data_IF_886514850681
#
_entry.id   IF_886514850681
#
_cell.length_a   1.000
_cell.length_b   1.000
_cell.length_c   1.000
_cell.angle_alpha   90.00
_cell.angle_beta   90.00
_cell.angle_gamma   90.00
#
_symmetry.space_group_name_H-M   'P 1'
#
loop_
_entity.id
_entity.type
_entity.pdbx_description
1 polymer ?
#
# COMPACT_ATOMS: atom_id res chain seq x y z
N UNK A 1 2.75 46.73 -28.68
CA UNK A 1 1.74 46.08 -29.08
C UNK A 1 2.88 44.35 -28.80
N UNK A 2 2.19 43.81 -28.36
CA UNK A 2 2.89 42.57 -27.87
C UNK A 2 2.47 41.69 -29.20
N UNK A 3 3.57 41.09 -29.37
CA UNK A 3 3.27 40.05 -31.35
C UNK A 3 2.83 38.68 -30.60
N UNK A 4 1.69 38.99 -30.62
CA UNK A 4 0.74 37.58 -30.51
C UNK A 4 0.46 36.86 -32.47
N UNK A 5 1.48 35.93 -32.36
CA UNK A 5 1.64 35.90 -33.74
C UNK A 5 0.83 33.68 -33.75
N UNK A 6 -0.20 33.79 -34.16
CA UNK A 6 -1.13 32.68 -34.91
C UNK A 6 -1.47 31.18 -34.11
N UNK A 7 -0.63 31.30 -32.75
CA UNK A 7 -1.09 29.81 -32.15
C UNK A 7 -1.02 30.02 -30.75
N UNK A 8 -1.59 31.64 -30.20
CA UNK A 8 -2.56 31.49 -28.90
C UNK A 8 -1.03 31.10 -27.94
N UNK A 9 -0.26 30.64 -27.99
CA UNK A 9 1.46 30.21 -27.05
C UNK A 9 2.16 31.39 -26.93
N UNK A 10 2.04 31.67 -25.96
CA UNK A 10 2.96 33.11 -25.94
C UNK A 10 4.51 32.54 -25.90
N UNK A 11 5.02 32.63 -26.37
CA UNK A 11 6.46 32.18 -27.28
C UNK A 11 6.83 33.07 -26.42
N UNK A 12 8.23 32.65 -25.52
CA UNK A 12 9.17 33.43 -24.71
C UNK A 12 10.20 34.21 -25.34
N UNK A 13 11.35 34.72 -25.32
CA UNK A 13 12.20 35.62 -26.11
C UNK A 13 13.54 34.36 -25.85
N UNK A 14 14.39 34.19 -26.53
CA UNK A 14 14.75 33.07 -27.14
C UNK A 14 15.98 32.83 -25.40
N UNK A 15 16.60 33.94 -24.85
CA UNK A 15 17.67 34.05 -24.00
C UNK A 15 17.01 33.44 -22.16
N UNK A 16 15.31 34.21 -22.44
CA UNK A 16 14.38 33.52 -20.83
C UNK A 16 14.38 32.22 -21.00
N UNK A 17 13.88 31.76 -22.49
CA UNK A 17 13.61 30.03 -22.70
C UNK A 17 14.61 29.55 -22.34
N UNK A 18 16.16 29.57 -22.92
CA UNK A 18 17.15 28.83 -22.94
C UNK A 18 17.69 29.03 -21.54
N UNK A 19 17.54 30.23 -20.69
CA UNK A 19 17.02 30.07 -18.86
C UNK A 19 16.94 28.89 -18.23
N UNK A 20 15.57 29.04 -18.48
CA UNK A 20 14.49 28.02 -17.74
C UNK A 20 15.33 26.52 -18.47
N UNK A 21 15.68 26.06 -19.85
CA UNK A 21 16.02 25.01 -20.06
C UNK A 21 17.27 24.51 -19.56
N UNK A 22 18.52 25.62 -19.31
CA UNK A 22 19.52 25.40 -18.37
C UNK A 22 19.59 25.34 -16.94
N UNK A 23 18.28 26.09 -16.68
CA UNK A 23 18.31 25.53 -15.02
C UNK A 23 17.49 24.20 -14.94
N UNK A 24 16.57 23.50 -15.67
CA UNK A 24 15.77 22.37 -15.86
C UNK A 24 16.74 21.35 -16.27
N UNK A 25 17.34 21.59 -16.94
CA UNK A 25 18.56 20.62 -16.89
C UNK A 25 19.54 20.08 -15.76
N UNK A 26 19.95 21.45 -15.19
CA UNK A 26 20.27 21.00 -13.69
C UNK A 26 19.73 20.39 -12.19
N UNK A 27 18.50 20.33 -12.45
CA UNK A 27 17.56 19.86 -11.62
C UNK A 27 17.33 18.42 -11.52
N UNK A 28 17.91 17.49 -10.24
CA UNK A 28 18.21 16.29 -9.70
C UNK A 28 16.70 15.86 -9.37
N UNK A 29 15.64 16.50 -9.10
CA UNK A 29 14.16 16.29 -9.17
C UNK A 29 13.54 15.79 -10.49
N UNK A 30 13.45 14.86 -11.16
CA UNK A 30 12.99 15.04 -12.38
C UNK A 30 11.28 15.13 -12.06
N UNK A 31 10.31 14.65 -11.32
CA UNK A 31 9.36 15.26 -10.93
C UNK A 31 8.50 16.27 -10.73
N UNK A 32 9.23 17.32 -10.27
CA UNK A 32 9.64 18.91 -9.88
C UNK A 32 9.64 19.32 -10.94
N UNK A 33 10.30 19.04 -12.16
CA UNK A 33 10.79 20.25 -13.34
C UNK A 33 9.46 20.73 -13.96
N UNK A 34 7.98 19.68 -13.82
CA UNK A 34 7.05 20.62 -14.83
C UNK A 34 6.85 21.62 -13.45
N UNK A 35 6.50 21.70 -12.10
CA UNK A 35 6.28 23.08 -11.36
C UNK A 35 7.33 23.95 -11.40
N UNK A 36 8.80 23.82 -11.11
CA UNK A 36 9.70 24.80 -11.09
C UNK A 36 9.77 24.98 -12.80
N UNK A 37 9.21 24.61 -13.54
CA UNK A 37 9.56 25.02 -15.30
C UNK A 37 8.43 26.24 -14.99
N UNK A 38 7.00 26.14 -14.51
CA UNK A 38 5.78 26.71 -14.61
C UNK A 38 6.34 28.39 -13.36
N UNK A 39 6.98 27.98 -12.41
CA UNK A 39 7.06 29.25 -11.20
C UNK A 39 8.40 30.06 -12.03
N UNK A 40 9.59 29.66 -12.76
CA UNK A 40 10.81 30.16 -13.73
C UNK A 40 9.79 30.50 -14.59
N UNK A 41 8.98 30.46 -15.14
CA UNK A 41 8.32 31.01 -16.40
C UNK A 41 7.73 32.20 -15.71
N UNK A 42 6.55 32.07 -14.72
CA UNK A 42 5.79 33.45 -14.62
C UNK A 42 6.84 34.23 -13.69
N UNK A 43 7.64 33.86 -12.92
CA UNK A 43 8.36 34.84 -12.17
C UNK A 43 9.22 35.55 -13.38
N UNK A 44 10.18 35.19 -14.37
CA UNK A 44 10.71 35.59 -15.79
C UNK A 44 9.45 36.23 -16.38
N UNK A 45 8.44 36.02 -16.90
CA UNK A 45 7.40 36.85 -17.20
C UNK A 45 6.95 38.18 -16.86
N UNK A 46 6.96 37.91 -15.36
CA UNK A 46 6.38 39.36 -14.46
C UNK A 46 7.49 40.17 -14.36
N UNK A 47 9.14 39.72 -14.50
CA UNK A 47 10.34 40.77 -14.42
C UNK A 47 10.28 41.21 -15.64
N UNK A 48 9.74 40.65 -17.27
CA UNK A 48 9.91 40.93 -18.13
C UNK A 48 8.68 42.67 -18.29
N UNK A 49 7.38 42.12 -17.90
CA UNK A 49 6.49 42.89 -17.75
C UNK A 49 7.07 44.27 -17.07
N UNK A 50 7.56 44.08 -16.42
CA UNK A 50 8.32 44.86 -14.91
C UNK A 50 9.28 46.08 -16.34
N UNK A 51 10.22 45.93 -17.22
CA UNK A 51 10.96 46.15 -18.20
C UNK A 51 10.38 46.68 -19.42
N UNK A 52 9.20 46.01 -19.70
CA UNK A 52 8.59 46.47 -21.09
C UNK A 52 7.65 48.00 -20.52
N UNK A 53 6.84 47.87 -19.43
CA UNK A 53 6.26 49.26 -18.65
C UNK A 53 7.19 50.24 -18.98
N UNK A 54 8.39 49.81 -18.46
CA UNK A 54 9.34 50.91 -18.22
C UNK A 54 10.31 51.15 -20.18
N UNK A 55 9.23 50.84 -21.12
CA UNK A 55 9.76 50.99 -22.07
C UNK A 55 11.02 50.31 -23.16
N UNK A 56 11.23 49.90 -22.48
CA UNK A 56 12.46 48.43 -23.00
C UNK A 56 11.71 47.61 -24.16
N UNK A 57 12.43 47.38 -25.16
CA UNK A 57 12.23 45.98 -26.25
C UNK A 57 12.06 44.72 -25.41
N UNK A 58 11.04 43.73 -25.93
CA UNK A 58 11.47 42.09 -25.36
C UNK A 58 12.43 41.90 -25.21
N UNK A 59 13.31 41.89 -26.12
CA UNK A 59 14.86 40.90 -25.80
C UNK A 59 15.59 42.09 -25.04
N UNK A 60 15.53 43.00 -25.09
CA UNK A 60 16.29 43.68 -24.03
C UNK A 60 15.38 43.23 -22.66
N UNK A 61 14.25 43.48 -22.20
CA UNK A 61 13.52 42.81 -21.12
C UNK A 61 13.72 41.25 -20.77
N UNK A 62 14.41 40.67 -21.82
CA UNK A 62 14.04 39.52 -21.43
C UNK A 62 15.63 39.06 -20.98
N UNK A 63 17.18 39.65 -21.64
CA UNK A 63 18.22 39.73 -20.68
C UNK A 63 18.32 40.26 -19.50
N UNK A 64 18.07 41.60 -19.39
CA UNK A 64 17.98 41.84 -17.92
C UNK A 64 16.80 41.28 -16.95
N UNK A 65 15.77 40.44 -17.08
CA UNK A 65 14.90 39.62 -16.08
C UNK A 65 15.89 38.32 -15.87
N UNK A 66 16.49 37.68 -17.00
CA UNK A 66 17.59 36.40 -16.38
C UNK A 66 18.85 37.23 -15.60
N UNK A 67 19.14 38.43 -16.01
CA UNK A 67 20.27 38.89 -15.26
C UNK A 67 19.97 39.37 -13.43
N UNK A 68 18.45 39.32 -13.78
CA UNK A 68 18.23 39.57 -12.66
C UNK A 68 17.87 38.58 -11.72
N UNK A 69 17.53 37.25 -12.42
CA UNK A 69 17.52 36.04 -11.86
C UNK A 69 18.49 35.36 -11.18
N UNK A 70 19.52 35.90 -12.05
CA UNK A 70 21.02 35.63 -11.64
C UNK A 70 21.43 34.01 -12.28
N UNK A 71 22.24 33.97 -12.12
CA UNK A 71 23.46 32.30 -12.91
C UNK A 71 22.42 30.85 -12.77
N UNK A 72 21.88 30.57 -13.46
CA UNK A 72 21.19 29.34 -14.32
C UNK A 72 21.80 28.03 -13.01
N UNK A 73 22.85 27.98 -12.70
CA UNK A 73 23.89 27.10 -11.53
C UNK A 73 23.30 27.35 -10.14
N UNK A 74 23.05 28.65 -9.92
CA UNK A 74 23.09 29.34 -8.62
C UNK A 74 21.46 28.71 -8.37
N UNK A 75 20.66 28.94 -9.47
CA UNK A 75 19.24 29.05 -9.43
C UNK A 75 19.22 27.64 -8.88
N UNK A 76 19.26 26.51 -10.27
CA UNK A 76 19.15 25.17 -9.71
C UNK A 76 19.39 24.40 -8.63
N UNK A 77 20.82 25.11 -7.57
CA UNK A 77 21.14 24.34 -6.27
C UNK A 77 20.52 25.35 -5.22
N UNK A 78 19.86 26.27 -5.67
CA UNK A 78 18.74 26.40 -4.39
C UNK A 78 17.49 25.48 -4.84
N UNK A 79 17.11 25.74 -5.92
CA UNK A 79 15.73 24.72 -6.41
C UNK A 79 16.21 22.94 -5.43
N UNK A 80 17.38 22.48 -5.72
CA UNK A 80 17.92 21.46 -5.61
C UNK A 80 17.65 21.57 -4.23
N UNK A 81 18.14 21.99 -3.39
CA UNK A 81 18.18 22.29 -1.70
C UNK A 81 16.63 22.46 -1.32
N UNK A 82 15.90 22.79 -2.18
CA UNK A 82 14.44 23.21 -1.00
C UNK A 82 13.81 21.89 -1.74
N UNK A 83 13.71 21.19 -2.68
CA UNK A 83 13.14 20.27 -3.38
C UNK A 83 13.99 18.91 -3.73
N UNK A 84 14.56 18.65 -2.66
CA UNK A 84 15.58 17.52 -2.54
C UNK A 84 14.53 16.27 -2.21
N UNK A 85 14.92 15.23 -3.29
CA UNK A 85 13.81 13.81 -3.06
C UNK A 85 14.31 13.00 -1.73
N UNK A 86 13.51 12.97 -0.90
CA UNK A 86 13.73 12.60 0.44
C UNK A 86 12.91 10.89 0.42
N UNK A 87 14.15 10.32 -0.01
CA UNK A 87 14.21 8.91 0.00
C UNK A 87 13.45 8.54 1.74
N UNK A 88 12.38 7.29 1.95
CA UNK A 88 12.05 7.11 3.11
C UNK A 88 12.96 6.12 3.77
N UNK A 89 14.52 6.59 3.91
CA UNK A 89 14.81 5.39 4.60
C UNK A 89 14.69 5.22 5.85
N UNK A 90 13.72 5.33 6.54
CA UNK A 90 13.03 4.36 7.90
C UNK A 90 12.37 3.52 7.40
N UNK A 91 11.19 3.73 6.36
CA UNK A 91 10.48 2.74 5.33
C UNK A 91 11.30 1.69 4.96
N UNK A 92 12.53 2.07 4.24
CA UNK A 92 13.46 1.05 3.86
C UNK A 92 14.01 0.24 4.80
N UNK A 93 14.81 0.74 5.74
CA UNK A 93 15.17 0.09 6.70
C UNK A 93 14.47 -0.71 7.06
N UNK A 94 13.30 -0.64 7.74
CA UNK A 94 12.39 -1.62 8.40
C UNK A 94 11.55 -2.89 7.51
N UNK A 95 11.82 -2.35 6.06
CA UNK A 95 11.23 -4.01 5.55
C UNK A 95 12.80 -4.42 4.97
N UNK A 96 13.48 -3.65 5.36
CA UNK A 96 14.84 -4.72 5.20
C UNK A 96 14.98 -5.84 6.58
N UNK A 97 14.66 -5.02 7.68
CA UNK A 97 14.55 -5.98 8.70
C UNK A 97 13.55 -7.24 8.48
N UNK A 98 12.50 -6.68 8.37
CA UNK A 98 11.21 -7.68 8.33
C UNK A 98 11.51 -8.79 6.91
N UNK A 99 11.88 -8.75 6.19
CA UNK A 99 12.52 -9.59 5.37
C UNK A 99 13.37 -10.37 5.55
N UNK A 100 14.82 -9.48 5.90
CA UNK A 100 15.70 -10.41 6.69
C UNK A 100 15.47 -11.51 7.37
N UNK A 101 14.38 -10.56 8.53
CA UNK A 101 14.05 -12.00 9.62
C UNK A 101 13.20 -12.74 9.42
N UNK A 102 12.17 -12.96 8.60
CA UNK A 102 10.86 -13.80 7.93
C UNK A 102 12.35 -14.78 7.14
N UNK A 103 12.83 -14.31 6.22
CA UNK A 103 13.71 -15.81 5.90
C UNK A 103 14.72 -15.81 6.57
N UNK A 104 15.68 -15.26 7.21
CA UNK A 104 16.11 -16.01 8.64
C UNK A 104 15.55 -17.04 9.28
N UNK A 105 14.31 -16.97 10.07
CA UNK A 105 13.55 -18.13 10.53
C UNK A 105 13.06 -19.06 9.75
N UNK A 106 12.50 -18.81 8.43
CA UNK A 106 12.58 -19.81 7.06
C UNK A 106 13.72 -20.83 7.14
N UNK A 107 15.18 -20.01 7.06
CA UNK A 107 16.12 -21.21 6.86
C UNK A 107 16.39 -21.89 8.15
N UNK A 108 16.21 -20.92 9.31
CA UNK A 108 16.30 -21.85 10.48
C UNK A 108 15.11 -23.52 10.68
N UNK A 109 13.94 -23.00 10.39
CA UNK A 109 13.21 -23.90 10.42
C UNK A 109 13.55 -25.36 8.87
N UNK A 110 14.22 -24.36 7.97
CA UNK A 110 14.44 -25.68 7.23
C UNK A 110 16.05 -26.19 7.34
N UNK A 111 16.49 -26.10 8.41
CA UNK A 111 17.61 -26.76 9.08
C UNK A 111 17.26 -27.86 10.58
N UNK A 112 15.97 -27.76 10.75
CA UNK A 112 15.75 -28.84 11.69
C UNK A 112 15.85 -30.07 11.10
N UNK A 113 16.10 -31.00 11.82
CA UNK A 113 16.22 -32.49 11.77
C UNK A 113 14.56 -33.20 12.06
N UNK A 114 13.84 -33.11 11.21
CA UNK A 114 12.61 -33.63 10.93
C UNK A 114 11.88 -33.23 9.84
N UNK A 115 12.24 -31.97 9.35
CA UNK A 115 11.31 -31.16 8.32
C UNK A 115 11.74 -31.51 7.16
N UNK A 116 11.52 -32.81 6.76
CA UNK A 116 11.65 -33.44 5.14
C UNK A 116 10.42 -32.54 3.88
N UNK A 117 9.31 -32.37 4.67
CA UNK A 117 7.98 -31.39 3.86
C UNK A 117 8.81 -30.00 4.16
N UNK A 118 9.55 -29.52 4.83
CA UNK A 118 9.86 -27.93 4.90
C UNK A 118 11.38 -28.15 3.96
N UNK A 119 11.59 -28.82 3.30
CA UNK A 119 13.01 -29.26 2.16
C UNK A 119 12.81 -28.33 1.32
N UNK A 120 13.76 -26.90 1.11
CA UNK A 120 14.19 -25.94 0.26
C UNK A 120 12.70 -24.94 0.63
N UNK A 121 12.01 -24.69 1.77
CA UNK A 121 11.27 -23.67 1.86
C UNK A 121 11.66 -22.12 1.83
N UNK A 122 13.05 -22.04 2.64
CA UNK A 122 14.23 -20.66 2.48
C UNK A 122 13.86 -20.55 0.70
N UNK A 123 14.77 -21.57 0.39
CA UNK A 123 15.17 -21.61 -0.98
C UNK A 123 14.35 -20.83 -2.07
N UNK A 124 13.11 -21.85 -1.07
CA UNK A 124 11.04 -21.11 -2.59
C UNK A 124 11.03 -19.62 -1.97
N UNK A 125 11.42 -19.36 -1.22
CA UNK A 125 10.71 -17.91 -0.03
C UNK A 125 11.93 -16.98 -0.61
N UNK A 126 13.42 -17.23 -0.71
CA UNK A 126 14.22 -16.32 -1.48
C UNK A 126 13.97 -16.41 -3.69
N UNK A 127 13.24 -17.26 -3.61
CA UNK A 127 13.15 -16.72 -5.26
C UNK A 127 11.61 -16.11 -5.57
N UNK A 128 10.66 -16.45 -4.88
CA UNK A 128 9.60 -15.50 -4.74
C UNK A 128 9.80 -14.11 -3.90
N UNK A 129 10.89 -14.00 -2.97
CA UNK A 129 11.63 -12.37 -2.65
C UNK A 129 11.75 -11.92 -3.98
N UNK A 130 12.94 -12.83 -4.93
CA UNK A 130 13.85 -12.09 -6.12
C UNK A 130 12.29 -11.70 -6.90
N UNK A 131 11.19 -12.39 -7.36
CA UNK A 131 10.13 -12.39 -8.20
C UNK A 131 9.54 -10.85 -7.96
N UNK A 132 9.13 -10.81 -6.39
CA UNK A 132 8.41 -9.20 -5.84
C UNK A 132 9.38 -8.53 -5.64
N UNK A 133 10.66 -8.33 -6.06
CA UNK A 133 11.49 -7.53 -5.82
C UNK A 133 11.49 -7.18 -7.23
N UNK A 134 11.44 -7.76 -8.70
CA UNK A 134 11.26 -7.85 -9.71
C UNK A 134 9.97 -7.13 -10.31
N UNK A 135 8.81 -7.41 -9.54
CA UNK A 135 7.59 -7.16 -9.56
C UNK A 135 7.27 -5.64 -9.10
N UNK A 136 8.24 -5.43 -8.16
CA UNK A 136 8.21 -4.00 -7.46
C UNK A 136 8.87 -2.40 -8.25
N UNK A 137 9.91 -3.61 -8.70
CA UNK A 137 11.27 -2.36 -9.46
C UNK A 137 10.23 -2.30 -10.99
N UNK A 138 9.57 -3.45 -11.58
CA UNK A 138 8.68 -3.25 -12.93
C UNK A 138 7.59 -1.81 -12.59
N UNK A 139 7.10 -2.04 -11.46
CA UNK A 139 5.89 -1.07 -11.03
C UNK A 139 6.47 0.57 -10.38
N UNK A 140 8.07 0.64 -10.65
CA UNK A 140 8.23 1.78 -10.44
C UNK A 140 8.79 2.36 -11.73
N UNK A 141 8.32 1.77 -12.83
CA UNK A 141 8.21 2.72 -13.87
C UNK A 141 6.71 2.73 -14.38
N UNK A 142 5.99 2.17 -13.62
CA UNK A 142 4.51 3.02 -14.09
C UNK A 142 4.29 4.30 -13.48
N UNK A 143 4.19 5.26 -14.60
CA UNK A 143 3.72 6.85 -14.17
C UNK A 143 2.78 6.73 -13.91
N UNK A 144 2.23 7.20 -12.62
CA UNK A 144 1.09 7.51 -11.40
C UNK A 144 -0.43 8.11 -12.48
N UNK A 145 -0.03 8.61 -13.68
CA UNK A 145 -0.46 8.80 -15.10
C UNK A 145 -1.64 7.72 -15.51
N UNK A 146 -0.77 6.64 -15.69
CA UNK A 146 -1.22 5.31 -16.16
C UNK A 146 -1.81 4.96 -15.73
N UNK A 147 -1.82 4.94 -13.99
CA UNK A 147 -2.78 4.01 -12.99
C UNK A 147 -4.34 4.33 -13.17
N UNK A 148 -4.69 5.59 -13.48
CA UNK A 148 -5.47 6.41 -13.61
C UNK A 148 -6.63 5.66 -14.92
N UNK A 149 -5.73 4.95 -15.73
CA UNK A 149 -6.47 4.49 -16.90
C UNK A 149 -6.80 2.77 -16.76
N UNK A 150 -5.56 2.52 -16.04
CA UNK A 150 -5.76 0.85 -15.60
C UNK A 150 -6.10 0.78 -14.20
N UNK A 151 -6.68 1.77 -13.76
CA UNK A 151 -7.72 1.56 -12.78
C UNK A 151 -8.99 0.49 -12.62
N UNK A 152 -9.98 0.95 -13.80
CA UNK A 152 -11.01 0.24 -14.49
C UNK A 152 -10.52 -1.53 -14.62
N UNK A 153 -9.23 -1.58 -15.81
CA UNK A 153 -8.67 -2.51 -15.47
C UNK A 153 -8.59 -3.72 -14.50
N UNK A 154 -7.82 -3.08 -13.47
CA UNK A 154 -7.53 -3.88 -12.19
C UNK A 154 -8.75 -4.25 -11.50
N UNK A 155 -9.51 -3.52 -11.57
CA UNK A 155 -10.74 -3.78 -10.64
C UNK A 155 -11.74 -4.81 -11.39
N UNK A 156 -11.83 -4.64 -12.79
CA UNK A 156 -12.68 -5.75 -13.51
C UNK A 156 -11.97 -6.88 -13.51
N UNK A 157 -10.36 -6.98 -13.91
CA UNK A 157 -9.49 -8.26 -13.85
C UNK A 157 -9.50 -8.74 -12.49
N UNK A 158 -9.28 -8.08 -11.53
CA UNK A 158 -9.66 -8.78 -9.83
C UNK A 158 -11.17 -9.35 -9.55
N UNK A 159 -11.94 -8.68 -10.12
CA UNK A 159 -13.01 -9.71 -9.92
C UNK A 159 -13.25 -10.30 -11.20
N UNK A 160 -13.02 -10.81 -12.12
CA UNK A 160 -13.00 -11.86 -12.99
C UNK A 160 -12.34 -12.48 -12.39
N UNK A 161 -10.90 -12.46 -12.13
CA UNK A 161 -10.29 -13.89 -11.15
C UNK A 161 -10.46 -14.24 -10.01
N UNK A 162 -11.74 -13.84 -9.47
CA UNK A 162 -12.10 -13.93 -8.16
C UNK A 162 -13.40 -14.59 -8.53
N UNK A 163 -14.15 -14.69 -9.77
CA UNK A 163 -15.16 -15.20 -9.82
C UNK A 163 -14.52 -16.30 -10.70
N UNK A 164 -13.38 -16.83 -11.39
CA UNK A 164 -12.81 -17.89 -11.72
C UNK A 164 -12.36 -18.73 -11.02
N UNK A 165 -12.07 -18.40 -10.11
CA UNK A 165 -11.22 -18.79 -8.66
C UNK A 165 -12.56 -19.34 -7.90
N UNK A 166 -13.25 -18.93 -8.18
CA UNK A 166 -14.47 -19.23 -7.08
C UNK A 166 -15.70 -20.46 -7.75
N UNK A 167 -15.25 -20.84 -9.12
CA UNK A 167 -15.54 -22.05 -10.47
C UNK A 167 -14.46 -23.12 -9.94
N UNK A 168 -13.15 -22.51 -10.16
CA UNK A 168 -12.33 -23.47 -10.56
C UNK A 168 -11.02 -23.81 -10.17
N UNK A 169 -11.40 -22.93 -8.86
CA UNK A 169 -10.36 -23.31 -7.43
C UNK A 169 -10.60 -24.79 -6.86
N UNK A 170 -9.06 -24.78 -6.41
CA UNK A 170 -9.14 -26.35 -5.71
C UNK A 170 -8.97 -25.58 -4.08
N UNK A 171 -9.95 -27.00 -3.64
CA UNK A 171 -9.67 -26.58 -1.96
C UNK A 171 -8.47 -27.28 -1.67
N UNK A 172 -7.80 -26.41 -0.81
CA UNK A 172 -6.89 -26.74 0.60
C UNK A 172 -6.85 -25.76 1.43
N UNK A 173 -7.30 -26.58 2.80
CA UNK A 173 -7.90 -26.71 3.92
C UNK A 173 -9.20 -25.84 4.07
N UNK A 174 -9.61 -26.16 3.17
CA UNK A 174 -11.38 -25.31 3.03
C UNK A 174 -11.20 -24.01 2.43
N UNK A 175 -9.90 -23.58 2.16
CA UNK A 175 -9.91 -22.32 1.44
C UNK A 175 -9.55 -22.77 -0.50
N UNK A 176 -10.49 -22.00 -0.96
CA UNK A 176 -10.17 -22.19 -2.74
C UNK A 176 -8.83 -21.24 -3.45
N UNK A 177 -7.98 -21.66 -4.01
CA UNK A 177 -7.00 -21.39 -4.40
C UNK A 177 -6.82 -21.75 -6.05
N UNK A 178 -6.13 -20.14 -6.43
CA UNK A 178 -6.33 -20.82 -8.41
C UNK A 178 -4.81 -21.69 -8.30
N UNK A 179 -4.88 -22.55 -9.55
CA UNK A 179 -3.48 -23.40 -9.53
C UNK A 179 -2.93 -23.13 -11.00
N UNK A 180 -1.81 -21.90 -10.78
CA UNK A 180 -1.20 -22.33 -12.19
C UNK A 180 0.09 -22.61 -12.06
N UNK A 181 -0.39 -23.76 -12.83
CA UNK A 181 0.70 -25.27 -13.06
C UNK A 181 0.58 -25.67 -11.43
N UNK A 182 1.68 -26.21 -11.40
CA UNK A 182 2.03 -26.34 -9.64
C UNK A 182 2.37 -25.85 -8.66
N UNK A 183 2.06 -24.58 -9.14
CA UNK A 183 1.57 -23.47 -7.75
C UNK A 183 0.41 -22.96 -7.75
N UNK A 184 -0.01 -23.27 -6.17
CA UNK A 184 -1.48 -22.38 -6.15
C UNK A 184 -1.20 -21.29 -5.55
N UNK A 185 -1.57 -20.52 -5.62
CA UNK A 185 -2.22 -19.10 -5.63
C UNK A 185 -3.16 -18.30 -4.66
N UNK A 186 -2.88 -17.79 -3.74
CA UNK A 186 -4.52 -16.77 -3.05
C UNK A 186 -4.19 -15.75 -3.90
N UNK A 187 -5.45 -15.99 -4.77
CA UNK A 187 -5.73 -14.53 -5.33
C UNK A 187 -6.90 -13.56 -4.36
N UNK A 188 -7.40 -14.17 -3.75
CA UNK A 188 -7.96 -13.41 -2.31
C UNK A 188 -7.35 -12.78 -1.53
N UNK A 189 -5.91 -13.47 -1.20
CA UNK A 189 -5.05 -12.44 -0.22
C UNK A 189 -4.72 -11.17 -1.16
N UNK A 190 -4.37 -11.18 -2.62
CA UNK A 190 -4.32 -9.68 -3.11
C UNK A 190 -5.12 -8.76 -3.54
N UNK A 191 -6.55 -9.11 -3.86
CA UNK A 191 -7.41 -8.21 -4.04
C UNK A 191 -7.94 -7.36 -3.39
N UNK A 192 -8.01 -7.05 -1.65
CA UNK A 192 -8.51 -6.19 -0.81
C UNK A 192 -7.81 -4.94 -1.84
N UNK A 193 -5.96 -5.42 -1.52
CA UNK A 193 -5.45 -4.06 -1.73
C UNK A 193 -5.58 -3.41 -3.16
N UNK A 194 -5.75 -4.17 -4.24
CA UNK A 194 -6.20 -3.88 -5.88
C UNK A 194 -7.44 -3.01 -5.73
N UNK A 195 -7.97 -3.90 -5.01
CA UNK A 195 -9.77 -3.15 -5.06
C UNK A 195 -9.78 -1.66 -4.43
N UNK A 196 -8.94 -1.64 -3.21
CA UNK A 196 -9.07 -0.42 -2.37
C UNK A 196 -8.34 0.41 -3.37
N UNK A 197 -7.01 0.48 -3.86
CA UNK A 197 -6.37 1.37 -4.55
C UNK A 197 -7.48 1.38 -5.82
N UNK A 198 -8.11 0.71 -6.98
CA UNK A 198 -8.54 1.02 -7.68
C UNK A 198 -9.84 1.73 -7.25
N UNK A 199 -10.87 1.48 -6.49
CA UNK A 199 -11.86 2.13 -6.02
C UNK A 199 -11.07 3.48 -5.69
N UNK A 200 -10.57 4.10 -5.10
CA UNK A 200 -9.50 5.28 -4.71
C UNK A 200 -9.68 5.90 -5.96
N UNK A 201 -9.09 5.42 -7.12
CA UNK A 201 -8.48 6.21 -8.05
C UNK A 201 -9.96 6.84 -8.81
N UNK A 202 -10.99 5.23 -8.99
CA UNK A 202 -11.83 5.60 -9.86
C UNK A 202 -13.32 6.72 -9.14
N UNK A 203 -13.05 6.49 -7.93
CA UNK A 203 -14.09 7.44 -7.14
C UNK A 203 -13.21 8.86 -7.25
N UNK A 204 -12.13 9.24 -6.72
CA UNK A 204 -11.49 10.28 -6.92
C UNK A 204 -11.37 11.19 -8.66
N UNK A 205 -11.87 10.12 -9.31
CA UNK A 205 -12.19 11.33 -10.84
C UNK A 205 -13.40 12.22 -10.77
N UNK A 206 -13.37 13.10 -11.33
CA UNK A 206 -14.34 14.30 -10.54
C UNK A 206 -15.21 14.17 -12.19
N UNK A 207 -14.42 13.74 -13.26
CA UNK A 207 -15.37 13.44 -14.70
C UNK A 207 -16.54 12.20 -14.20
N UNK A 208 -16.15 11.19 -13.63
CA UNK A 208 -16.74 10.17 -13.28
C UNK A 208 -18.29 10.43 -13.15
N UNK A 209 -18.23 11.43 -11.60
CA UNK A 209 -19.00 12.11 -10.64
C UNK A 209 -20.66 12.27 -11.52
N UNK A 210 -20.24 13.07 -12.71
CA UNK A 210 -21.34 13.87 -13.26
C UNK A 210 -22.40 13.26 -13.79
N UNK A 211 -22.18 11.82 -14.81
CA UNK A 211 -23.19 11.46 -15.10
C UNK A 211 -24.40 10.63 -14.36
N UNK A 212 -25.03 10.35 -14.76
CA UNK A 212 -26.99 9.77 -14.18
C UNK A 212 -26.93 8.51 -13.38
N UNK A 213 -25.51 8.03 -13.87
CA UNK A 213 -25.67 6.34 -13.39
C UNK A 213 -24.43 6.68 -12.38
N UNK A 214 -24.16 7.66 -11.97
CA UNK A 214 -22.76 7.91 -10.85
C UNK A 214 -23.29 8.22 -9.42
N UNK A 215 -24.77 8.18 -9.47
CA UNK A 215 -25.21 7.57 -8.05
C UNK A 215 -25.28 6.44 -7.25
N UNK A 216 -25.38 5.46 -8.34
CA UNK A 216 -25.75 4.10 -7.90
C UNK A 216 -24.12 3.10 -8.16
N UNK A 217 -23.67 3.75 -9.45
CA UNK A 217 -22.04 3.25 -9.69
C UNK A 217 -21.06 3.20 -8.30
N UNK A 218 -21.32 3.91 -7.20
CA UNK A 218 -20.33 3.74 -6.40
C UNK A 218 -20.83 2.78 -5.65
N UNK A 219 -21.84 2.53 -5.49
CA UNK A 219 -22.35 1.80 -4.31
C UNK A 219 -21.99 0.19 -4.81
N UNK A 220 -22.37 -0.18 -5.83
CA UNK A 220 -21.73 -1.09 -6.33
C UNK A 220 -20.64 -1.54 -6.73
N UNK A 221 -19.57 -0.55 -6.68
CA UNK A 221 -17.96 -1.24 -6.69
C UNK A 221 -17.46 -1.38 -5.24
N UNK A 222 -18.22 -0.86 -4.42
CA UNK A 222 -17.96 -0.96 -3.04
C UNK A 222 -18.46 -2.52 -2.70
N UNK A 223 -19.79 -3.09 -3.01
CA UNK A 223 -20.30 -4.19 -2.32
C UNK A 223 -20.45 -4.71 -3.05
N UNK A 224 -19.77 -5.13 -4.51
CA UNK A 224 -19.17 -6.04 -5.31
C UNK A 224 -18.25 -7.28 -4.54
N UNK A 225 -16.96 -6.29 -4.00
CA UNK A 225 -16.15 -7.54 -3.41
C UNK A 225 -16.64 -8.12 -2.30
N UNK A 226 -17.43 -7.06 -1.26
CA UNK A 226 -17.98 -7.70 -0.03
C UNK A 226 -19.04 -8.77 -0.47
N UNK A 227 -19.62 -9.57 -1.61
CA UNK A 227 -20.01 -9.96 -2.09
C UNK A 227 -19.40 -11.54 -2.45
N UNK A 228 -18.61 -11.17 -2.97
CA UNK A 228 -17.45 -12.39 -3.56
C UNK A 228 -16.73 -12.66 -2.41
N UNK A 229 -16.16 -12.05 -1.56
CA UNK A 229 -15.43 -12.36 0.30
C UNK A 229 -16.56 -13.12 0.91
N UNK A 230 -17.91 -12.64 0.75
CA UNK A 230 -18.91 -13.53 1.86
C UNK A 230 -18.86 -14.70 0.98
N UNK A 231 -19.21 -15.09 -0.43
CA UNK A 231 -20.05 -16.34 -1.27
C UNK A 231 -18.65 -17.33 -0.82
N UNK A 232 -17.01 -17.01 -0.72
CA UNK A 232 -16.37 -18.04 -0.77
C UNK A 232 -15.81 -17.90 0.70
N UNK A 233 -16.24 -17.38 1.76
CA UNK A 233 -16.05 -17.50 3.19
C UNK A 233 -15.23 -16.76 3.78
N UNK A 234 -14.27 -16.00 3.17
CA UNK A 234 -12.93 -15.16 3.23
C UNK A 234 -12.87 -14.30 4.52
N UNK A 235 -13.08 -13.91 5.47
CA UNK A 235 -13.85 -13.32 6.12
C UNK A 235 -12.50 -12.44 6.88
N UNK A 236 -11.20 -13.00 6.88
CA UNK A 236 -9.85 -12.08 7.23
C UNK A 236 -9.82 -11.21 6.22
N UNK A 237 -10.10 -11.34 4.55
CA UNK A 237 -10.06 -10.39 3.70
C UNK A 237 -11.42 -9.59 3.69
N UNK A 238 -12.01 -10.00 3.62
CA UNK A 238 -13.41 -8.83 3.89
C UNK A 238 -13.29 -8.00 5.54
N UNK A 239 -12.73 -8.25 6.36
CA UNK A 239 -12.39 -7.09 7.27
C UNK A 239 -11.03 -6.34 7.22
N UNK A 240 -10.02 -6.70 6.40
CA UNK A 240 -8.75 -6.17 6.03
C UNK A 240 -9.32 -5.37 4.87
N UNK A 241 -10.37 -5.72 3.95
CA UNK A 241 -10.92 -5.06 2.44
C UNK A 241 -12.03 -3.46 3.29
N UNK A 242 -12.58 -4.37 4.40
CA UNK A 242 -13.53 -3.51 5.29
C UNK A 242 -13.19 -1.70 6.03
N UNK A 243 -11.72 -1.98 6.63
CA UNK A 243 -11.08 -1.38 7.63
C UNK A 243 -10.30 -0.05 6.35
N UNK A 244 -9.68 -1.21 5.29
CA UNK A 244 -8.95 -0.29 3.92
C UNK A 244 -10.01 0.51 3.47
N UNK A 245 -11.42 0.37 3.16
CA UNK A 245 -12.62 1.35 2.30
C UNK A 245 -12.76 2.61 3.97
N UNK A 246 -13.04 2.36 4.98
CA UNK A 246 -13.02 3.22 6.01
C UNK A 246 -12.01 4.29 5.57
N UNK A 247 -10.91 4.01 5.35
CA UNK A 247 -9.74 4.86 5.16
C UNK A 247 -10.06 5.44 3.44
N UNK A 248 -10.34 4.92 2.65
CA UNK A 248 -10.84 5.49 1.23
C UNK A 248 -11.75 6.53 1.25
N UNK A 249 -12.71 6.18 2.06
CA UNK A 249 -13.93 6.60 2.47
C UNK A 249 -13.77 8.20 3.14
N UNK A 250 -12.85 8.22 3.97
CA UNK A 250 -12.50 9.24 4.93
C UNK A 250 -11.46 10.47 4.10
N UNK A 251 -10.65 9.60 2.93
CA UNK A 251 -9.88 10.23 2.40
C UNK A 251 -10.76 11.15 1.20
N UNK A 252 -11.69 10.61 0.62
CA UNK A 252 -12.78 10.98 -0.13
C UNK A 252 -13.38 12.04 0.44
N UNK A 253 -13.76 12.48 1.80
CA UNK A 253 -14.70 13.32 2.44
C UNK A 253 -15.77 13.21 2.36
N UNK A 254 -16.16 11.58 2.26
CA UNK A 254 -17.69 11.56 1.61
C UNK A 254 -18.56 12.05 2.40
N UNK A 255 -19.72 12.54 2.11
CA UNK A 255 -21.12 12.76 3.45
C UNK A 255 -21.17 12.03 4.24
N UNK A 256 -21.33 12.59 5.23
CA UNK A 256 -22.24 11.34 6.46
C UNK A 256 -23.18 10.81 6.27
N UNK A 257 -24.36 11.02 5.48
CA UNK A 257 -25.72 10.14 4.86
C UNK A 257 -24.78 9.12 3.87
N UNK A 258 -23.32 9.05 3.18
CA UNK A 258 -22.87 7.53 2.24
C UNK A 258 -23.02 6.68 3.73
N UNK A 259 -22.05 6.72 4.97
CA UNK A 259 -21.96 5.90 5.86
C UNK A 259 -22.56 5.64 6.54
N UNK A 260 -23.89 6.54 6.82
CA UNK A 260 -25.05 5.93 7.54
C UNK A 260 -25.59 4.63 6.52
N UNK A 261 -25.60 4.97 4.92
CA UNK A 261 -25.99 4.26 3.77
C UNK A 261 -25.58 2.76 3.98
N UNK A 262 -23.82 3.01 3.88
CA UNK A 262 -23.28 1.61 3.83
C UNK A 262 -23.52 1.02 5.01
N UNK A 263 -23.22 1.71 6.33
CA UNK A 263 -23.67 0.87 7.84
C UNK A 263 -24.56 0.16 7.90
N UNK A 264 -25.99 0.83 7.45
CA UNK A 264 -27.20 0.39 7.16
C UNK A 264 -27.22 -0.90 5.96
N UNK A 265 -26.63 -0.66 5.17
CA UNK A 265 -26.36 -2.07 4.30
C UNK A 265 -25.66 -2.88 4.95
N UNK A 266 -24.19 -2.50 5.62
CA UNK A 266 -23.62 -3.71 6.19
C UNK A 266 -24.17 -4.29 7.22
N UNK A 267 -24.99 -4.13 7.59
CA UNK A 267 -25.86 -4.47 9.24
C UNK A 267 -26.90 -5.51 8.75
N UNK A 268 -27.90 -4.65 7.87
CA UNK A 268 -28.69 -5.18 7.61
C UNK A 268 -27.93 -6.66 6.76
N UNK A 269 -27.10 -6.68 5.67
CA UNK A 269 -26.46 -7.88 4.92
C UNK A 269 -25.91 -8.95 5.91
N UNK A 270 -24.93 -8.07 7.33
CA UNK A 270 -24.72 -8.68 8.10
C UNK A 270 -25.75 -10.16 9.03
N UNK A 271 -26.90 -9.43 8.66
CA UNK A 271 -28.36 -9.70 9.86
C UNK A 271 -28.51 -11.27 8.60
N UNK A 272 -29.04 -10.88 7.55
CA UNK A 272 -29.44 -11.57 6.57
C UNK A 272 -28.10 -12.91 6.58
N UNK A 273 -27.29 -12.81 6.29
CA UNK A 273 -26.22 -13.74 6.25
C UNK A 273 -26.38 -14.57 7.42
N UNK A 274 -26.26 -14.15 8.77
CA UNK A 274 -25.96 -14.74 10.09
C UNK A 274 -27.78 -15.29 9.78
N UNK A 275 -28.68 -14.76 9.43
CA UNK A 275 -30.15 -15.96 9.25
C UNK A 275 -29.63 -16.85 8.25
N UNK A 276 -29.08 -16.89 7.16
CA UNK A 276 -29.38 -18.09 5.97
C UNK A 276 -27.82 -18.55 6.18
N UNK A 277 -27.47 -18.07 6.59
CA UNK A 277 -25.72 -19.24 6.34
C UNK A 277 -25.66 -20.21 7.82
N UNK A 278 -25.97 -21.32 7.67
CA UNK A 278 -25.44 -22.50 8.89
C UNK A 278 -23.88 -21.89 9.11
N UNK A 279 -23.16 -22.04 8.13
CA UNK A 279 -21.52 -21.72 7.81
C UNK A 279 -21.30 -20.52 8.77
N UNK A 280 -21.70 -19.63 8.58
CA UNK A 280 -21.60 -18.28 9.53
C UNK A 280 -21.99 -18.24 10.75
N UNK A 281 -23.46 -19.03 11.46
CA UNK A 281 -23.81 -19.02 12.74
C UNK A 281 -22.54 -19.95 13.19
N UNK A 282 -22.04 -21.20 12.69
CA UNK A 282 -21.24 -21.75 13.49
C UNK A 282 -19.91 -21.63 13.43
N UNK A 283 -19.29 -20.91 12.62
CA UNK A 283 -18.02 -20.21 12.72
C UNK A 283 -17.77 -19.00 13.35
N UNK A 284 -18.82 -18.18 13.40
CA UNK A 284 -19.00 -16.98 14.79
C UNK A 284 -19.35 -17.13 15.81
N UNK A 285 -19.97 -18.52 16.16
CA UNK A 285 -20.30 -19.15 17.37
C UNK A 285 -18.64 -19.84 17.69
N UNK A 286 -18.31 -20.57 17.15
CA UNK A 286 -16.92 -21.57 17.39
C UNK A 286 -16.25 -19.87 17.98
N UNK A 287 -15.81 -19.00 17.24
CA UNK A 287 -14.80 -18.19 17.52
C UNK A 287 -15.46 -17.14 18.55
N UNK A 288 -16.93 -16.90 18.45
CA UNK A 288 -17.36 -15.77 20.14
C UNK A 288 -17.09 -17.16 21.10
N UNK A 289 -17.44 -18.25 21.23
CA UNK A 289 -17.25 -18.99 22.28
C UNK A 289 -14.84 -18.81 23.09
N UNK A 290 -14.40 -19.38 21.65
CA UNK A 290 -13.27 -19.05 21.73
C UNK A 290 -12.50 -17.63 22.25
N UNK A 291 -12.95 -16.98 22.04
CA UNK A 291 -12.56 -15.98 22.76
C UNK A 291 -13.01 -15.16 23.67
N UNK A 292 -14.83 -15.75 24.11
CA UNK A 292 -14.80 -15.61 25.55
C UNK A 292 -14.36 -17.10 26.84
N UNK A 293 -14.06 -17.91 26.00
CA UNK A 293 -12.62 -18.57 26.66
C UNK A 293 -11.50 -18.29 26.93
N UNK A 294 -10.68 -17.28 26.44
CA UNK A 294 -9.68 -16.71 26.69
C UNK A 294 -9.92 -15.34 27.51
N UNK A 295 -10.76 -14.78 27.43
CA UNK A 295 -10.71 -13.93 28.65
C UNK A 295 -11.44 -14.25 29.57
N UNK A 296 -12.36 -14.85 30.01
CA UNK A 296 -12.70 -15.82 30.71
C UNK A 296 -11.98 -16.99 31.60
N UNK A 297 -10.49 -17.12 31.00
CA UNK A 297 -9.65 -17.98 31.56
C UNK A 297 -9.83 -19.63 32.08
N UNK A 298 -11.26 -19.72 30.90
CA UNK A 298 -12.04 -20.94 31.13
C UNK A 298 -11.19 -21.84 29.68
N UNK A 299 -10.34 -21.92 28.70
CA UNK A 299 -9.78 -22.21 27.79
C UNK A 299 -9.38 -23.91 28.31
N UNK A 300 -10.63 -24.84 28.00
CA UNK A 300 -10.80 -25.90 27.95
C UNK A 300 -9.15 -26.81 27.53
N UNK A 301 -8.77 -27.43 28.24
CA UNK A 301 -7.33 -28.17 28.48
C UNK A 301 -7.03 -28.71 27.37
N UNK A 302 -7.74 -29.38 26.58
CA UNK A 302 -7.68 -30.34 25.53
C UNK A 302 -8.42 -29.62 24.01
N UNK A 303 -8.50 -28.65 23.85
CA UNK A 303 -8.91 -28.11 22.88
C UNK A 303 -7.39 -27.73 22.07
N UNK A 304 -7.87 -27.60 20.57
CA UNK A 304 -6.74 -27.29 19.36
C UNK A 304 -6.51 -26.14 19.86
N UNK A 305 -7.24 -24.96 20.45
CA UNK A 305 -6.47 -23.17 20.43
C UNK A 305 -6.38 -23.49 22.07
N UNK A 306 -6.71 -24.70 23.14
CA UNK A 306 -5.72 -24.52 24.07
C UNK A 306 -4.33 -25.63 24.32
N UNK A 307 -4.03 -26.12 23.52
CA UNK A 307 -2.76 -26.39 23.09
C UNK A 307 -1.78 -25.44 22.41
N UNK A 308 -2.42 -24.85 21.37
CA UNK A 308 -1.67 -23.53 20.91
C UNK A 308 -1.39 -22.88 21.61
N UNK A 309 -2.13 -22.11 22.53
CA UNK A 309 -1.83 -20.91 23.70
C UNK A 309 -0.98 -21.54 24.80
N UNK A 310 -1.13 -23.19 25.57
CA UNK A 310 0.04 -23.37 26.13
C UNK A 310 1.41 -23.27 25.49
N UNK A 311 1.37 -23.83 24.04
CA UNK A 311 2.91 -23.80 23.85
C UNK A 311 3.05 -22.75 23.42
N UNK A 312 2.82 -21.80 23.24
CA UNK A 312 2.91 -20.08 22.97
C UNK A 312 3.49 -19.62 24.90
N UNK A 313 2.62 -20.05 25.47
CA UNK A 313 2.93 -19.86 26.75
C UNK A 313 4.26 -20.36 27.40
N UNK A 314 4.55 -21.41 26.70
CA UNK A 314 5.64 -22.18 27.35
C UNK A 314 6.42 -21.71 26.72
N UNK A 315 6.95 -21.30 25.39
CA UNK A 315 8.06 -20.85 24.80
C UNK A 315 8.02 -19.38 25.49
N UNK A 316 7.54 -19.11 25.17
CA UNK A 316 7.54 -17.61 26.22
C UNK A 316 8.16 -17.36 27.62
N UNK A 317 7.47 -18.17 27.99
CA UNK A 317 7.91 -18.26 29.29
C UNK A 317 10.08 -18.85 29.33
N UNK A 318 9.94 -19.68 28.34
CA UNK A 318 11.20 -20.39 28.69
C UNK A 318 12.40 -19.80 27.96
N UNK A 319 12.20 -19.11 26.39
CA UNK A 319 12.57 -18.34 25.49
C UNK A 319 13.66 -17.27 26.40
N UNK A 320 15.08 -17.83 26.43
CA UNK A 320 15.98 -16.42 27.25
C UNK A 320 16.13 -15.09 26.46
N UNK A 321 17.22 -14.26 26.66
CA UNK A 321 17.10 -13.00 25.74
C UNK A 321 17.98 -13.32 24.96
N UNK A 322 18.53 -14.46 24.44
CA UNK A 322 19.26 -14.98 22.98
C UNK A 322 18.74 -15.95 22.73
N UNK A 323 17.75 -16.49 23.04
CA UNK A 323 17.48 -17.83 22.52
C UNK A 323 17.53 -18.80 23.42
N UNK A 324 16.55 -20.35 23.46
CA UNK A 324 16.42 -21.52 24.03
C UNK A 324 18.00 -22.00 24.70
N UNK A 325 17.89 -21.97 26.06
CA UNK A 325 19.04 -22.46 26.55
C UNK A 325 18.92 -24.35 26.68
N UNK A 326 18.00 -25.12 26.53
CA UNK A 326 17.40 -25.93 26.52
C UNK A 326 16.86 -26.93 24.97
N UNK A 327 17.32 -26.63 23.84
CA UNK A 327 16.90 -26.72 22.81
C UNK A 327 15.87 -27.70 22.45
N UNK A 328 14.72 -27.31 23.33
CA UNK A 328 13.47 -28.15 22.93
C UNK A 328 12.94 -27.47 21.83
N UNK A 329 12.32 -28.11 20.67
CA UNK A 329 11.75 -28.25 19.24
C UNK A 329 9.86 -27.52 19.66
N UNK A 330 9.81 -26.42 19.27
CA UNK A 330 8.51 -26.22 19.27
C UNK A 330 8.07 -26.81 18.42
N UNK A 331 6.76 -27.45 19.05
CA UNK A 331 5.75 -28.29 18.42
C UNK A 331 4.54 -27.68 17.96
N UNK A 332 4.66 -26.03 17.23
CA UNK A 332 3.06 -25.59 16.83
C UNK A 332 3.14 -26.07 14.88
N UNK A 333 1.98 -26.00 14.90
CA UNK A 333 1.28 -26.43 13.60
C UNK A 333 1.77 -25.03 12.76
N UNK A 334 2.23 -25.37 11.56
CA UNK A 334 2.27 -24.16 10.79
C UNK A 334 3.30 -23.35 11.33
N UNK A 335 4.19 -23.76 11.76
CA UNK A 335 5.87 -22.24 12.25
C UNK A 335 5.87 -21.82 10.57
N UNK A 336 5.55 -22.11 9.81
CA UNK A 336 6.34 -21.33 8.88
C UNK A 336 5.11 -20.53 8.43
N UNK A 337 4.10 -20.60 8.80
CA UNK A 337 2.98 -19.45 8.72
C UNK A 337 2.51 -18.84 9.54
N UNK A 338 2.18 -19.06 10.21
CA UNK A 338 1.32 -17.95 11.37
C UNK A 338 2.18 -17.81 13.00
N UNK A 339 3.13 -18.82 12.73
CA UNK A 339 3.45 -18.62 14.65
C UNK A 339 4.80 -18.64 14.09
N UNK A 340 5.25 -18.41 13.10
CA UNK A 340 7.24 -17.82 12.70
C UNK A 340 7.62 -16.91 13.61
N UNK A 341 6.92 -15.60 14.48
CA UNK A 341 7.44 -14.65 14.80
C UNK A 341 7.61 -15.57 16.39
N UNK A 342 6.68 -16.36 17.05
CA UNK A 342 7.04 -17.02 18.01
C UNK A 342 8.14 -18.07 17.95
N UNK A 343 8.27 -18.14 16.65
CA UNK A 343 9.11 -19.71 16.44
C UNK A 343 10.63 -18.82 16.95
N UNK A 344 10.40 -17.33 16.50
CA UNK A 344 11.92 -16.38 16.24
C UNK A 344 12.31 -16.06 17.23
N UNK A 345 11.06 -15.77 18.44
CA UNK A 345 11.57 -15.25 19.60
C UNK A 345 11.95 -16.26 20.57
N UNK A 346 11.44 -18.16 19.99
CA UNK A 346 12.03 -19.06 21.10
C UNK A 346 13.05 -19.15 20.60
N UNK A 347 13.72 -19.45 19.37
CA UNK A 347 15.09 -19.46 18.58
C UNK A 347 15.64 -18.30 18.81
N UNK A 348 15.47 -17.57 18.76
CA UNK A 348 16.79 -15.96 18.31
C UNK A 348 16.82 -14.97 19.94
N UNK A 349 15.48 -15.15 20.69
CA UNK A 349 14.96 -14.83 22.07
C UNK A 349 14.83 -13.43 22.41
N UNK A 350 14.08 -13.13 23.08
CA UNK A 350 13.14 -12.07 23.30
C UNK A 350 14.06 -10.57 23.08
N UNK A 351 15.22 -10.47 22.73
CA UNK A 351 15.89 -9.49 21.47
C UNK A 351 15.78 -9.84 20.56
N UNK A 352 15.27 -10.72 19.49
CA UNK A 352 14.51 -10.64 18.22
C UNK A 352 13.14 -10.40 18.65
N UNK A 353 12.45 -10.82 19.35
CA UNK A 353 11.00 -10.10 19.25
C UNK A 353 10.53 -8.57 19.86
N UNK A 354 11.39 -7.76 20.41
CA UNK A 354 11.38 -6.48 20.67
C UNK A 354 11.87 -5.86 19.39
N UNK A 355 12.75 -6.21 18.98
CA UNK A 355 13.61 -5.66 17.46
C UNK A 355 12.02 -5.60 16.54
N UNK A 356 11.93 -6.86 16.38
CA UNK A 356 10.75 -6.50 15.45
C UNK A 356 9.22 -5.87 15.87
N UNK A 357 9.31 -6.10 16.90
CA UNK A 357 7.82 -4.86 18.06
C UNK A 357 8.57 -3.60 17.13
N UNK A 358 9.65 -2.90 17.75
CA UNK A 358 10.19 -1.58 17.68
C UNK A 358 10.00 -1.58 15.53
N UNK A 359 10.58 -2.28 14.89
CA UNK A 359 10.93 -2.12 13.70
C UNK A 359 8.91 -2.07 12.70
N UNK A 360 8.46 -2.42 13.42
CA UNK A 360 6.84 -2.61 13.34
C UNK A 360 6.37 -0.94 13.57
N UNK A 361 6.62 -0.21 14.68
CA UNK A 361 6.36 1.00 14.95
C UNK A 361 7.22 2.09 14.16
N UNK A 362 8.19 1.68 13.90
CA UNK A 362 9.09 2.52 12.99
C UNK A 362 8.25 2.43 11.50
N UNK A 363 7.97 1.15 10.84
CA UNK A 363 7.11 1.29 9.94
C UNK A 363 5.56 2.02 9.52
N UNK A 364 5.01 1.51 10.85
CA UNK A 364 3.51 2.28 10.83
C UNK A 364 3.89 3.75 11.10
N UNK A 365 4.81 4.73 11.70
CA UNK A 365 5.43 5.96 11.93
C UNK A 365 6.02 6.42 10.66
N UNK A 366 6.44 5.98 9.67
CA UNK A 366 6.97 6.53 8.49
C UNK A 366 6.12 6.28 7.57
N UNK A 367 4.82 5.24 7.86
CA UNK A 367 4.28 5.27 6.60
C UNK A 367 3.10 6.38 6.38
N UNK A 368 2.46 6.32 7.83
CA UNK A 368 2.06 7.65 8.55
C UNK A 368 2.32 9.30 8.25
N UNK A 369 3.96 9.38 8.35
CA UNK A 369 4.30 10.53 7.48
C UNK A 369 4.41 10.88 6.52
N UNK A 370 4.42 9.71 5.98
CA UNK A 370 4.59 9.50 4.42
C UNK A 370 3.13 10.32 3.68
N UNK A 371 2.26 9.57 4.25
CA UNK A 371 0.74 9.80 4.31
C UNK A 371 0.46 11.68 4.19
N UNK A 372 0.92 11.65 5.90
CA UNK A 372 0.42 13.39 5.93
C UNK A 372 1.53 14.64 5.27
N UNK A 373 2.80 13.81 4.67
CA UNK A 373 3.14 15.02 3.91
C UNK A 373 2.04 15.04 2.82
N UNK A 374 1.83 14.20 1.93
CA UNK A 374 1.25 14.24 0.80
C UNK A 374 -0.38 14.97 1.43
N UNK A 375 -0.96 14.40 2.41
CA UNK A 375 -1.94 15.23 2.71
C UNK A 375 -1.79 16.53 2.69
N UNK A 376 -1.07 17.09 2.75
CA UNK A 376 -0.21 18.82 3.33
C UNK A 376 -0.53 19.41 1.81
N UNK A 377 0.82 18.76 0.86
CA UNK A 377 0.29 18.82 -0.59
C UNK A 377 -0.87 19.07 -1.25
N UNK A 378 -2.15 18.28 -0.91
CA UNK A 378 -3.25 17.92 -1.88
C UNK A 378 -4.53 19.10 -1.05
N UNK A 379 -3.30 19.65 0.33
CA UNK A 379 -4.27 20.80 0.69
C UNK A 379 -4.26 22.12 0.24
N UNK A 380 -3.08 22.25 -0.06
CA UNK A 380 -2.32 23.89 -0.35
C UNK A 380 -2.29 23.97 -1.59
N UNK A 381 -3.17 23.19 -2.45
CA UNK A 381 -3.49 23.55 -3.91
C UNK A 381 -5.36 23.48 -4.15
#
# INVERSE_FOLDING_TARGET
MINSDKDGTFRMPEAAEQFVQDVLGRIKAKEMKPEIEAELRDHLLSRMEEHTDRGRNEDEAAHEAVRQMGASSIVAEQMNRIHRPRIPWLLWSSLVIWIGFSLFGLFLLQSEPGGQNLAGLGTKSSIYLLLGIVCFAAGMFIDYRQLWRLASWMYGGMAVLLVWTGWTGVHINGMRFLMIGPVPIDIYLLSPFLFLIAIYVMLSDRSARTKRYAKFMPYALIILPVLLYVIDGRYKELFIYGLGMIVVLMQLRCRPVVWWKLAVCAAGGGVLLWMTSDTVRFVFGRRMQEWSAFLGSTVERDSDGGFVMREIRRSVQHAGWFGQENGQTLTLPYLHSDYLSVYLVDTAGWSSGLLLLGSMGVLLYSVYRAAAVFAIHLAGG
#
